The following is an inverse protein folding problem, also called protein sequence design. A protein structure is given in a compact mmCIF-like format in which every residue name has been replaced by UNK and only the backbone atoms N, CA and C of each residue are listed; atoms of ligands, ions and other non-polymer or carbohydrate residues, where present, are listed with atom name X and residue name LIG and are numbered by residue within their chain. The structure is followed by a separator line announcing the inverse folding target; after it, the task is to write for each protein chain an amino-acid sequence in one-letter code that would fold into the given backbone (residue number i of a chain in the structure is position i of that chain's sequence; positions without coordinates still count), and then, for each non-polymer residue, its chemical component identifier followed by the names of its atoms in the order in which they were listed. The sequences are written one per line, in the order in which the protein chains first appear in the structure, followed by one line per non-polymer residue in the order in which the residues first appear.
data_IF_958027478494
#
_entry.id   IF_958027478494
#
_cell.length_a   1.000
_cell.length_b   1.000
_cell.length_c   1.000
_cell.angle_alpha   90.00
_cell.angle_beta   90.00
_cell.angle_gamma   90.00
#
_symmetry.space_group_name_H-M   'P 1'
#
loop_
_entity.id
_entity.type
_entity.pdbx_description
1 polymer ?
#
# COMPACT_ATOMS: atom_id res chain seq x y z
N UNK A 1 -48.90 8.75 14.96
CA UNK A 1 -47.82 9.10 14.88
C UNK A 1 -47.59 10.40 14.09
N UNK A 2 -47.86 11.89 14.63
CA UNK A 2 -47.92 13.22 14.74
C UNK A 2 -46.66 13.79 14.00
N UNK A 3 -46.77 13.82 12.47
CA UNK A 3 -45.43 14.92 11.33
C UNK A 3 -45.25 15.66 12.54
N UNK A 4 -43.15 15.63 12.40
CA UNK A 4 -43.03 16.90 13.45
C UNK A 4 -43.16 18.11 12.94
N UNK A 5 -43.91 18.96 13.33
CA UNK A 5 -44.18 20.19 12.74
C UNK A 5 -42.68 20.66 11.90
N UNK A 6 -42.42 21.06 11.22
CA UNK A 6 -41.30 21.94 10.53
C UNK A 6 -40.44 23.00 11.37
N UNK A 7 -39.71 23.24 11.43
CA UNK A 7 -38.95 24.24 12.89
C UNK A 7 -38.88 25.23 11.67
N UNK A 8 -39.28 26.56 12.35
CA UNK A 8 -39.22 27.66 11.82
C UNK A 8 -37.98 28.12 11.70
N UNK A 9 -37.34 28.30 10.31
CA UNK A 9 -35.61 29.06 10.32
C UNK A 9 -35.32 29.93 11.23
N UNK A 10 -33.84 29.75 11.73
CA UNK A 10 -33.43 30.76 12.66
C UNK A 10 -33.24 32.30 12.19
N UNK A 11 -33.52 33.58 12.44
CA UNK A 11 -33.38 34.42 11.89
C UNK A 11 -31.85 34.81 12.23
N UNK A 12 -30.79 35.77 11.45
CA UNK A 12 -30.00 36.39 11.78
C UNK A 12 -29.73 37.47 11.07
N UNK A 13 -28.27 38.23 11.01
CA UNK A 13 -27.64 38.47 10.39
C UNK A 13 -26.04 38.49 9.81
N UNK A 14 -25.54 38.56 9.03
CA UNK A 14 -24.52 38.51 8.00
C UNK A 14 -23.46 39.60 9.23
N UNK A 15 -22.16 39.18 9.57
CA UNK A 15 -21.71 39.68 10.60
C UNK A 15 -19.34 38.81 10.42
N UNK A 16 -19.01 39.94 10.38
CA UNK A 16 -17.59 39.58 10.56
C UNK A 16 -17.11 38.68 11.45
N UNK A 17 -16.44 37.57 11.01
CA UNK A 17 -15.94 36.19 11.94
C UNK A 17 -14.85 36.52 12.37
N UNK A 18 -14.09 37.35 13.06
CA UNK A 18 -12.92 37.83 13.67
C UNK A 18 -12.19 36.43 13.81
N UNK A 19 -12.40 35.69 14.89
CA UNK A 19 -11.82 34.54 15.16
C UNK A 19 -11.37 33.64 13.32
N UNK A 20 -12.54 33.55 12.51
CA UNK A 20 -11.76 32.92 11.35
C UNK A 20 -11.48 33.80 10.07
N UNK A 21 -10.92 34.88 10.89
CA UNK A 21 -10.56 35.70 9.75
C UNK A 21 -11.81 36.52 8.39
N UNK A 22 -12.73 35.89 8.35
CA UNK A 22 -13.75 36.32 7.36
C UNK A 22 -14.54 37.92 7.94
N UNK A 23 -14.47 38.55 6.43
CA UNK A 23 -15.17 39.46 6.79
C UNK A 23 -17.25 39.08 6.31
N UNK A 24 -17.52 40.44 6.95
CA UNK A 24 -18.75 40.68 6.72
C UNK A 24 -19.66 40.52 5.26
N UNK A 25 -18.61 40.96 4.14
CA UNK A 25 -19.09 40.81 2.92
C UNK A 25 -18.90 39.01 2.63
N UNK A 26 -18.08 38.63 2.88
CA UNK A 26 -18.44 37.08 2.69
C UNK A 26 -19.54 36.45 2.80
N UNK A 27 -19.04 36.50 4.41
CA UNK A 27 -20.57 36.48 5.22
C UNK A 27 -22.06 36.59 4.22
N UNK A 28 -22.08 37.64 3.97
CA UNK A 28 -23.13 38.83 3.52
C UNK A 28 -23.47 37.57 2.10
N UNK A 29 -22.89 38.00 1.09
CA UNK A 29 -22.30 36.92 -0.12
C UNK A 29 -23.16 35.75 0.05
N UNK A 30 -22.59 34.81 0.97
CA UNK A 30 -22.66 33.29 0.99
C UNK A 30 -23.67 33.33 2.01
N UNK A 31 -24.29 33.87 2.45
CA UNK A 31 -25.62 33.66 3.37
C UNK A 31 -25.56 32.90 4.80
N UNK A 32 -24.09 33.52 5.15
CA UNK A 32 -24.00 33.05 6.35
C UNK A 32 -24.07 33.69 7.75
N UNK A 33 -24.47 33.58 8.80
CA UNK A 33 -25.25 34.65 9.68
C UNK A 33 -24.71 33.63 10.96
N UNK A 34 -24.90 35.25 11.78
CA UNK A 34 -24.76 34.62 13.06
C UNK A 34 -26.71 35.43 13.54
N UNK A 35 -26.46 33.90 15.01
CA UNK A 35 -28.37 34.48 15.31
C UNK A 35 -28.15 33.88 16.30
N UNK A 36 -29.36 33.80 17.13
CA UNK A 36 -29.35 33.23 18.44
C UNK A 36 -30.74 31.87 18.37
N UNK A 37 -30.34 30.85 19.00
CA UNK A 37 -31.33 30.02 19.36
C UNK A 37 -31.49 29.51 21.18
N UNK A 38 -32.46 29.63 21.19
CA UNK A 38 -33.28 30.29 22.93
C UNK A 38 -31.65 30.73 24.14
N UNK A 39 -31.19 31.79 23.31
CA UNK A 39 -30.30 32.40 23.96
C UNK A 39 -28.92 32.34 24.13
N UNK A 40 -28.84 31.13 23.40
CA UNK A 40 -27.47 30.75 23.11
C UNK A 40 -26.95 31.31 21.25
N UNK A 41 -26.07 32.41 21.28
CA UNK A 41 -25.15 32.67 19.74
C UNK A 41 -25.25 31.08 19.14
N UNK A 42 -25.91 31.41 17.66
CA UNK A 42 -25.16 30.19 16.59
C UNK A 42 -25.02 30.69 15.28
N UNK A 43 -24.05 30.29 14.79
CA UNK A 43 -23.81 30.54 13.49
C UNK A 43 -24.46 29.89 12.27
N UNK A 44 -25.36 30.39 11.42
CA UNK A 44 -26.33 30.02 10.64
C UNK A 44 -25.65 29.60 9.30
N UNK A 45 -25.28 28.38 8.65
CA UNK A 45 -25.35 28.12 7.11
C UNK A 45 -26.70 28.41 6.17
N UNK A 46 -26.61 28.79 5.45
CA UNK A 46 -28.34 29.30 4.86
C UNK A 46 -28.08 28.24 3.64
N UNK A 47 -28.89 27.10 3.33
CA UNK A 47 -28.75 26.28 2.16
C UNK A 47 -29.81 26.73 0.97
N UNK A 48 -29.56 27.24 -0.05
CA UNK A 48 -30.77 27.62 -1.23
C UNK A 48 -30.64 27.26 -2.07
N UNK A 49 -31.86 27.16 -2.56
CA UNK A 49 -32.11 26.36 -3.93
C UNK A 49 -31.66 27.38 -5.27
N UNK A 50 -31.78 27.13 -6.26
CA UNK A 50 -31.29 27.90 -7.08
C UNK A 50 -32.21 28.93 -7.98
N UNK A 51 -33.39 29.21 -7.24
CA UNK A 51 -34.09 30.32 -7.30
C UNK A 51 -33.44 31.15 -5.75
N UNK A 52 -32.46 31.24 -5.26
CA UNK A 52 -32.17 31.46 -4.27
C UNK A 52 -33.06 31.80 -3.00
N UNK A 53 -34.25 30.73 -2.80
CA UNK A 53 -34.75 31.01 -1.91
C UNK A 53 -34.05 29.80 -0.51
N UNK A 54 -34.12 30.25 0.71
CA UNK A 54 -33.64 29.08 1.60
C UNK A 54 -34.49 28.15 2.06
N UNK A 55 -33.79 26.43 1.80
CA UNK A 55 -34.64 25.38 1.50
C UNK A 55 -34.28 24.96 2.89
N UNK A 56 -32.45 24.65 3.78
CA UNK A 56 -32.37 24.56 5.08
C UNK A 56 -31.49 25.27 5.54
N UNK A 57 -31.18 25.23 6.41
CA UNK A 57 -30.12 25.74 7.80
C UNK A 57 -29.45 24.67 8.23
N UNK A 58 -28.14 24.82 8.17
CA UNK A 58 -26.99 24.06 9.30
C UNK A 58 -26.75 25.10 10.46
N UNK A 59 -26.87 24.69 11.44
CA UNK A 59 -26.70 25.54 12.82
C UNK A 59 -25.37 24.96 13.76
N UNK A 60 -24.78 25.52 13.83
CA UNK A 60 -23.34 25.37 14.29
C UNK A 60 -23.01 26.05 15.77
N UNK A 61 -23.17 25.57 17.11
CA UNK A 61 -23.35 26.02 18.20
C UNK A 61 -21.82 26.16 18.80
N UNK A 62 -21.98 27.26 19.75
CA UNK A 62 -20.48 27.69 20.45
C UNK A 62 -19.45 26.10 20.75
N UNK A 63 -20.07 24.79 21.29
CA UNK A 63 -19.51 23.69 21.55
C UNK A 63 -19.36 22.81 20.19
N UNK A 64 -19.21 23.35 19.18
CA UNK A 64 -19.18 22.53 18.08
C UNK A 64 -19.63 21.77 17.85
N UNK A 65 -21.49 21.58 18.33
CA UNK A 65 -22.40 20.87 18.07
C UNK A 65 -23.20 21.32 16.52
N UNK A 66 -24.09 20.63 15.70
CA UNK A 66 -24.37 21.07 14.93
C UNK A 66 -25.58 20.89 14.91
N UNK A 67 -26.87 21.48 14.21
CA UNK A 67 -28.36 20.84 14.14
C UNK A 67 -28.59 21.51 12.80
N UNK A 68 -29.77 21.05 12.12
CA UNK A 68 -30.09 21.09 10.96
C UNK A 68 -31.70 21.37 10.73
N UNK A 69 -31.88 22.56 10.28
CA UNK A 69 -33.50 22.48 10.05
C UNK A 69 -33.75 22.70 8.27
N UNK A 70 -34.56 22.07 7.84
CA UNK A 70 -35.16 21.64 6.59
C UNK A 70 -34.06 20.30 6.03
N UNK A 71 -34.03 20.46 4.56
CA UNK A 71 -33.79 19.37 3.72
C UNK A 71 -32.48 19.92 2.91
N UNK A 72 -31.38 19.29 3.42
CA UNK A 72 -29.95 19.89 2.81
C UNK A 72 -29.86 19.61 1.31
N UNK A 73 -29.95 20.11 0.68
CA UNK A 73 -30.03 19.58 -1.33
C UNK A 73 -29.24 20.32 -1.70
N UNK A 74 -28.22 19.38 -2.33
CA UNK A 74 -26.83 20.08 -3.06
C UNK A 74 -25.83 20.33 -2.54
N UNK A 75 -25.07 20.80 -3.03
CA UNK A 75 -24.31 21.82 -2.42
C UNK A 75 -23.90 23.08 -1.65
N UNK A 76 -23.85 23.60 -1.02
CA UNK A 76 -23.60 24.77 -0.47
C UNK A 76 -22.72 25.77 -1.01
N UNK A 77 -23.77 27.12 -1.08
CA UNK A 77 -23.28 27.63 -2.06
C UNK A 77 -23.22 27.79 -3.76
N UNK A 78 -23.75 26.57 -3.94
CA UNK A 78 -23.80 26.52 -5.71
C UNK A 78 -24.78 27.44 -6.25
N UNK A 79 -25.60 27.74 -5.97
CA UNK A 79 -26.75 28.94 -6.54
C UNK A 79 -26.28 30.59 -6.60
N UNK A 80 -24.60 30.98 -6.10
CA UNK A 80 -23.97 31.97 -6.35
C UNK A 80 -23.75 31.73 -7.60
N UNK A 81 -23.38 30.73 -8.32
CA UNK A 81 -22.32 30.58 -9.24
C UNK A 81 -22.95 30.11 -10.72
N UNK A 82 -22.52 30.36 -11.59
CA UNK A 82 -23.35 29.93 -12.94
C UNK A 82 -23.25 28.69 -13.13
N UNK A 83 -23.84 28.07 -14.29
CA UNK A 83 -23.55 26.69 -14.69
C UNK A 83 -22.34 26.34 -15.53
N UNK A 84 -21.40 25.98 -14.98
CA UNK A 84 -20.05 25.32 -15.96
C UNK A 84 -19.16 26.25 -15.94
N UNK A 85 -17.75 26.12 -16.38
CA UNK A 85 -16.99 27.26 -16.47
C UNK A 85 -15.94 26.49 -16.33
N UNK A 86 -14.34 27.06 -16.35
CA UNK A 86 -13.55 26.71 -16.09
C UNK A 86 -12.92 25.52 -15.42
N UNK A 87 -13.18 26.54 -13.97
CA UNK A 87 -12.88 25.94 -12.77
C UNK A 87 -14.02 25.73 -11.68
N UNK A 88 -14.03 24.96 -10.59
CA UNK A 88 -14.83 24.64 -9.80
C UNK A 88 -13.80 24.48 -8.20
N UNK A 89 -14.22 25.28 -7.38
CA UNK A 89 -13.61 24.63 -5.90
C UNK A 89 -14.71 23.97 -5.18
N UNK A 90 -14.51 22.52 -4.73
CA UNK A 90 -15.10 21.68 -3.99
C UNK A 90 -14.39 21.51 -2.29
N UNK A 91 -15.28 22.23 -1.26
CA UNK A 91 -14.24 22.24 0.06
C UNK A 91 -15.20 21.21 0.98
N UNK A 92 -14.45 20.83 1.71
CA UNK A 92 -15.59 19.64 2.77
C UNK A 92 -16.26 20.67 4.06
N UNK A 93 -16.20 21.83 4.46
CA UNK A 93 -16.88 22.74 5.27
C UNK A 93 -17.12 23.98 4.63
N UNK A 94 -18.33 24.63 5.47
CA UNK A 94 -19.03 25.81 4.84
C UNK A 94 -18.01 27.21 5.01
N UNK A 95 -17.06 26.90 6.16
CA UNK A 95 -16.23 27.91 6.69
C UNK A 95 -15.19 27.58 5.47
N UNK A 96 -14.73 26.67 5.02
CA UNK A 96 -13.27 26.92 3.98
C UNK A 96 -14.20 27.13 3.00
N UNK A 97 -15.30 26.93 2.27
CA UNK A 97 -15.75 27.70 1.23
C UNK A 97 -15.57 29.20 1.33
N UNK A 98 -16.08 29.68 2.32
CA UNK A 98 -16.06 31.19 2.76
C UNK A 98 -14.81 31.34 2.78
N UNK A 99 -13.70 30.96 2.92
CA UNK A 99 -12.59 30.66 3.10
C UNK A 99 -11.66 31.26 1.87
N UNK A 100 -11.87 30.30 1.38
CA UNK A 100 -11.43 30.38 -0.46
C UNK A 100 -12.15 31.20 -1.21
N UNK A 101 -13.13 31.25 -1.09
CA UNK A 101 -14.45 32.43 -1.78
C UNK A 101 -13.42 33.51 -1.21
N UNK A 102 -13.52 34.24 -0.17
CA UNK A 102 -12.90 35.48 0.19
C UNK A 102 -11.39 35.28 -0.57
N UNK A 103 -10.54 34.54 -0.24
CA UNK A 103 -8.95 34.42 -0.77
C UNK A 103 -8.80 34.53 -2.45
N UNK A 104 -10.19 34.65 -2.94
CA UNK A 104 -10.52 35.04 -4.40
C UNK A 104 -11.37 36.08 -4.57
N UNK A 105 -11.34 37.01 -3.55
CA UNK A 105 -12.29 38.54 -3.50
C UNK A 105 -13.67 37.99 -3.82
N UNK A 106 -14.51 36.79 -3.39
CA UNK A 106 -15.94 36.53 -3.77
C UNK A 106 -16.10 36.14 -5.44
N UNK A 107 -15.02 36.09 -6.12
CA UNK A 107 -15.14 36.17 -7.68
C UNK A 107 -15.62 34.54 -8.79
N UNK A 108 -14.99 33.95 -7.79
CA UNK A 108 -14.55 32.31 -8.38
C UNK A 108 -15.65 31.10 -7.53
N UNK A 109 -15.95 30.10 -8.65
CA UNK A 109 -16.94 29.16 -8.19
C UNK A 109 -15.86 28.28 -7.19
N UNK A 110 -16.98 28.60 -6.09
CA UNK A 110 -16.33 27.42 -4.54
C UNK A 110 -17.83 27.08 -4.34
N UNK A 111 -17.84 25.77 -3.71
CA UNK A 111 -18.96 25.20 -2.98
C UNK A 111 -18.79 23.97 -2.34
N UNK A 112 -19.04 24.08 -1.19
CA UNK A 112 -18.85 23.13 -0.32
C UNK A 112 -19.77 21.95 0.13
N UNK A 113 -19.58 20.61 0.32
CA UNK A 113 -20.13 19.41 1.33
C UNK A 113 -20.92 19.84 1.91
N UNK A 114 -22.20 19.65 2.31
CA UNK A 114 -23.22 19.03 3.38
C UNK A 114 -22.27 17.50 4.34
N UNK A 115 -22.51 17.92 5.24
CA UNK A 115 -22.30 17.52 6.47
C UNK A 115 -20.35 16.40 6.30
N UNK A 116 -19.54 17.04 5.82
CA UNK A 116 -17.80 16.74 5.99
C UNK A 116 -17.64 15.88 4.87
N UNK A 117 -16.41 15.14 5.06
CA UNK A 117 -15.98 14.08 4.25
C UNK A 117 -16.35 13.01 4.21
N UNK A 118 -17.32 12.58 5.02
CA UNK A 118 -17.50 11.18 5.08
C UNK A 118 -19.43 11.01 4.28
N UNK A 119 -20.11 12.06 4.16
CA UNK A 119 -20.88 12.10 3.15
C UNK A 119 -20.93 13.20 1.81
N UNK A 120 -19.37 13.31 1.65
CA UNK A 120 -19.15 14.08 0.54
C UNK A 120 -19.61 13.51 -0.91
N UNK A 121 -18.94 12.34 -0.55
CA UNK A 121 -19.67 11.15 -2.00
C UNK A 121 -21.06 11.35 -1.88
N UNK A 122 -22.00 11.14 -1.70
CA UNK A 122 -23.20 11.13 -2.15
C UNK A 122 -23.94 12.32 -2.63
N UNK A 123 -23.13 13.51 -2.28
CA UNK A 123 -23.78 14.81 -2.17
C UNK A 123 -23.08 15.37 -3.73
N UNK A 124 -21.67 14.85 -4.20
CA UNK A 124 -21.08 15.27 -4.78
C UNK A 124 -22.36 13.89 -6.28
N UNK A 125 -21.96 13.16 -5.90
CA UNK A 125 -22.75 12.01 -7.08
C UNK A 125 -24.68 13.05 -7.63
N UNK A 126 -24.62 13.90 -6.28
CA UNK A 126 -26.23 14.09 -6.91
C UNK A 126 -25.52 15.31 -7.30
N UNK A 127 -24.34 16.27 -7.41
CA UNK A 127 -23.94 17.45 -8.21
C UNK A 127 -23.36 16.83 -9.29
N UNK A 128 -22.82 15.77 -9.62
CA UNK A 128 -22.33 15.40 -10.89
C UNK A 128 -22.37 16.04 -11.80
N UNK A 129 -23.91 16.16 -12.59
CA UNK A 129 -24.55 17.12 -13.61
C UNK A 129 -23.76 18.36 -13.62
N UNK A 130 -24.06 19.30 -12.45
CA UNK A 130 -23.58 20.38 -12.50
C UNK A 130 -21.84 20.86 -12.52
N UNK A 131 -20.92 19.74 -11.65
CA UNK A 131 -19.93 19.86 -11.79
C UNK A 131 -19.23 19.70 -12.69
N UNK A 132 -19.22 18.51 -13.57
CA UNK A 132 -19.08 17.89 -15.07
C UNK A 132 -19.10 18.94 -15.91
N UNK A 133 -19.68 20.07 -15.91
CA UNK A 133 -19.90 21.23 -16.73
C UNK A 133 -19.10 22.43 -16.35
N UNK A 134 -18.20 22.17 -15.43
CA UNK A 134 -16.75 22.48 -15.10
C UNK A 134 -15.69 21.77 -15.92
N UNK A 135 -14.60 22.70 -16.32
CA UNK A 135 -13.27 21.98 -17.02
C UNK A 135 -12.51 21.41 -16.02
N UNK A 136 -12.66 22.08 -15.09
CA UNK A 136 -12.00 21.36 -13.55
C UNK A 136 -12.66 21.53 -12.68
N UNK A 137 -12.58 20.73 -11.70
CA UNK A 137 -13.03 20.70 -10.21
C UNK A 137 -12.17 20.40 -9.77
N UNK A 138 -11.56 21.05 -8.39
CA UNK A 138 -10.41 21.54 -7.23
C UNK A 138 -11.24 20.25 -5.82
N UNK A 139 -11.27 19.17 -5.94
CA UNK A 139 -11.10 19.26 -3.94
C UNK A 139 -10.36 19.53 -3.19
N UNK A 140 -10.42 20.65 -2.37
CA UNK A 140 -9.90 21.48 -1.21
C UNK A 140 -10.79 20.64 0.06
N UNK A 141 -10.19 19.28 0.65
CA UNK A 141 -10.73 19.14 1.94
C UNK A 141 -9.61 18.73 2.64
N UNK A 142 -10.05 18.31 4.01
CA UNK A 142 -8.92 19.00 5.43
C UNK A 142 -7.61 17.88 4.82
N UNK A 143 -6.77 18.09 5.79
CA UNK A 143 -5.35 17.36 5.27
C UNK A 143 -5.36 16.19 6.16
N UNK A 144 -6.27 15.71 6.75
CA UNK A 144 -6.48 14.45 7.62
C UNK A 144 -6.71 13.17 6.75
N UNK A 145 -6.76 11.96 7.41
CA UNK A 145 -6.59 10.93 6.48
C UNK A 145 -8.04 10.66 6.04
N UNK A 146 -9.06 11.32 6.99
CA UNK A 146 -10.33 11.17 6.39
C UNK A 146 -10.67 12.06 5.25
N UNK A 147 -10.50 13.38 5.20
CA UNK A 147 -10.12 14.32 4.02
C UNK A 147 -9.94 13.70 2.57
N UNK A 148 -8.43 13.45 2.83
CA UNK A 148 -8.06 12.92 1.93
C UNK A 148 -8.56 12.03 1.34
N UNK A 149 -8.71 10.52 1.79
CA UNK A 149 -9.88 9.23 1.66
C UNK A 149 -11.42 10.11 0.48
N UNK A 150 -12.07 11.12 1.58
CA UNK A 150 -12.81 11.41 0.51
C UNK A 150 -12.91 12.54 -0.58
N UNK A 151 -11.96 13.34 -0.66
CA UNK A 151 -11.43 13.84 -1.85
C UNK A 151 -10.98 13.08 -2.75
N UNK A 152 -10.36 11.75 -2.46
CA UNK A 152 -10.02 10.86 -3.37
C UNK A 152 -11.69 9.99 -3.82
N UNK A 153 -12.39 9.13 -3.19
CA UNK A 153 -13.38 8.92 -3.42
C UNK A 153 -14.48 9.92 -4.07
N UNK A 154 -14.61 11.34 -3.98
CA UNK A 154 -15.37 12.30 -4.72
C UNK A 154 -14.51 11.97 -6.04
N UNK A 155 -13.60 12.38 -6.12
CA UNK A 155 -12.72 12.63 -7.47
C UNK A 155 -13.31 11.82 -8.35
N UNK A 156 -13.00 10.31 -7.87
CA UNK A 156 -13.21 9.34 -8.52
C UNK A 156 -14.52 9.22 -9.47
N UNK A 157 -15.70 10.03 -8.81
CA UNK A 157 -16.62 10.11 -9.29
C UNK A 157 -17.13 10.97 -10.81
N UNK A 158 -16.04 11.62 -11.37
CA UNK A 158 -16.17 12.81 -12.14
C UNK A 158 -15.66 12.52 -13.48
N UNK A 159 -15.67 12.58 -14.13
CA UNK A 159 -15.70 11.84 -15.57
C UNK A 159 -13.83 12.24 -15.62
N UNK A 160 -12.89 11.57 -16.71
CA UNK A 160 -11.75 11.40 -16.11
C UNK A 160 -10.84 12.75 -16.72
N UNK A 161 -9.99 12.79 -15.80
CA UNK A 161 -8.96 14.42 -16.21
C UNK A 161 -9.41 15.51 -15.70
N UNK A 162 -10.64 15.86 -15.20
CA UNK A 162 -11.55 16.69 -14.65
C UNK A 162 -11.28 17.13 -12.92
N UNK A 163 -11.09 15.84 -12.55
CA UNK A 163 -10.61 16.19 -10.94
C UNK A 163 -9.63 16.62 -10.94
N UNK A 164 -9.15 17.21 -9.92
CA UNK A 164 -7.84 17.94 -9.04
C UNK A 164 -8.17 17.62 -7.33
N UNK A 165 -7.19 17.26 -6.69
CA UNK A 165 -7.17 17.55 -5.60
C UNK A 165 -5.58 18.76 -5.10
N UNK A 166 -6.36 19.32 -4.29
CA UNK A 166 -5.06 20.38 -3.65
C UNK A 166 -4.40 20.01 -2.47
N UNK A 167 -3.52 20.04 -1.84
CA UNK A 167 -2.61 19.97 -1.39
C UNK A 167 -2.25 20.87 -0.10
N UNK A 168 -2.42 21.52 1.16
CA UNK A 168 -2.30 22.41 2.09
C UNK A 168 -1.21 22.16 2.72
N UNK A 169 -0.65 23.13 2.89
CA UNK A 169 0.58 22.69 4.18
C UNK A 169 -0.14 23.57 5.23
N UNK A 170 -1.39 23.82 5.86
CA UNK A 170 -2.15 23.45 7.14
C UNK A 170 -3.16 22.62 7.16
N UNK A 171 -4.04 22.38 8.19
CA UNK A 171 -4.92 21.49 8.20
C UNK A 171 -5.69 21.93 7.49
N UNK A 172 -6.81 23.15 6.56
CA UNK A 172 -8.12 23.41 6.35
C UNK A 172 -7.66 24.74 5.26
N UNK A 173 -8.88 25.06 4.61
CA UNK A 173 -7.97 26.42 3.90
C UNK A 173 -8.84 27.75 4.93
N UNK A 174 -9.43 27.17 5.79
CA UNK A 174 -9.99 28.36 7.14
C UNK A 174 -8.53 28.33 7.97
N UNK A 175 -7.76 27.91 8.28
CA UNK A 175 -6.08 27.63 9.12
C UNK A 175 -5.80 28.47 7.93
N UNK A 176 -5.58 28.27 6.66
CA UNK A 176 -4.79 29.18 5.62
C UNK A 176 -4.93 30.64 5.60
N UNK A 177 -6.72 30.83 5.77
CA UNK A 177 -7.03 32.56 6.03
C UNK A 177 -5.91 32.95 7.33
N UNK A 178 -6.67 32.13 8.59
CA UNK A 178 -6.40 32.92 9.72
C UNK A 178 -4.73 32.86 10.16
N UNK A 179 -4.29 31.93 9.29
CA UNK A 179 -2.59 32.17 9.41
C UNK A 179 -2.14 33.40 7.87
N UNK A 180 -2.83 34.02 7.53
CA UNK A 180 -2.69 35.17 6.45
C UNK A 180 -1.97 34.46 5.09
N UNK A 181 -1.92 33.54 5.15
CA UNK A 181 -1.61 32.84 3.61
C UNK A 181 -2.74 32.41 2.62
N UNK A 182 -3.14 33.77 2.71
CA UNK A 182 -4.39 33.67 0.99
C UNK A 182 -3.85 33.49 0.03
N UNK A 183 -2.71 34.47 -0.34
CA UNK A 183 -1.99 33.99 -1.69
C UNK A 183 -1.49 32.60 -1.64
N UNK A 184 -1.35 31.79 -1.04
CA UNK A 184 -0.56 30.78 -0.88
C UNK A 184 -1.89 29.52 -1.17
N UNK A 185 -2.58 30.08 0.00
CA UNK A 185 -3.93 29.02 -0.74
C UNK A 185 -4.69 28.92 -1.86
N UNK A 186 -4.43 30.08 -2.54
CA UNK A 186 -4.87 30.63 -3.89
C UNK A 186 -3.60 29.20 -4.30
N UNK A 187 -2.54 29.51 -4.26
CA UNK A 187 -1.58 28.94 -5.38
C UNK A 187 -1.76 27.27 -5.18
N UNK A 188 -1.72 26.77 -4.00
CA UNK A 188 -2.21 25.16 -3.90
C UNK A 188 -4.10 24.85 -4.50
N UNK A 189 -4.27 26.20 -4.75
CA UNK A 189 -5.72 25.72 -5.91
C UNK A 189 -5.12 25.41 -7.16
N UNK A 190 -4.07 26.56 -7.46
CA UNK A 190 -4.16 26.55 -8.97
C UNK A 190 -2.83 25.18 -8.99
N UNK A 191 -2.03 24.81 -8.50
CA UNK A 191 -1.16 23.77 -8.37
C UNK A 191 -1.96 22.65 -8.47
N UNK A 192 -3.66 22.19 -7.94
CA UNK A 192 -4.00 21.16 -7.32
C UNK A 192 -3.73 19.89 -8.57
N UNK A 193 -3.21 18.59 -8.24
CA UNK A 193 -2.88 17.68 -8.88
C UNK A 193 -4.29 17.27 -9.09
N UNK A 194 -4.18 16.53 -11.10
CA UNK A 194 -5.13 16.00 -11.55
C UNK A 194 -5.14 14.26 -10.53
N UNK A 195 -6.34 14.43 -10.37
CA UNK A 195 -6.90 12.50 -9.72
C UNK A 195 -6.85 11.72 -10.82
N UNK A 196 -5.64 10.45 -10.34
CA UNK A 196 -5.93 9.02 -10.86
C UNK A 196 -5.94 8.27 -9.87
N UNK A 197 -6.43 7.27 -10.21
CA UNK A 197 -6.83 6.05 -10.14
C UNK A 197 -5.49 5.39 -9.71
N UNK A 198 -5.58 4.88 -8.29
CA UNK A 198 -3.62 4.36 -7.87
C UNK A 198 -3.34 3.88 -8.92
N UNK A 199 -2.06 3.60 -9.05
CA UNK A 199 -1.38 2.90 -10.37
C UNK A 199 -1.26 3.46 -11.50
N UNK A 200 -1.84 4.76 -11.89
CA UNK A 200 -1.58 5.64 -12.38
C UNK A 200 -0.93 6.75 -12.88
N UNK A 201 0.11 6.58 -13.35
CA UNK A 201 1.74 7.50 -13.59
C UNK A 201 1.67 7.74 -14.62
N UNK A 202 2.31 9.00 -14.97
CA UNK A 202 2.46 10.17 -16.11
C UNK A 202 3.83 9.97 -16.01
N UNK A 203 4.24 9.23 -17.72
CA UNK A 203 5.54 9.23 -18.16
C UNK A 203 6.73 10.25 -17.50
N UNK A 204 5.75 11.56 -17.82
CA UNK A 204 6.74 12.82 -17.29
C UNK A 204 7.50 12.96 -15.71
N UNK A 205 6.19 12.23 -15.29
CA UNK A 205 6.66 12.19 -13.86
C UNK A 205 7.50 11.09 -13.10
N UNK A 206 7.83 9.83 -14.52
CA UNK A 206 8.48 9.03 -14.05
C UNK A 206 10.27 9.30 -14.56
N UNK A 207 10.69 10.37 -14.53
CA UNK A 207 12.25 11.30 -14.46
C UNK A 207 12.53 11.16 -13.08
N UNK A 208 11.51 11.81 -12.29
CA UNK A 208 12.17 12.39 -10.82
C UNK A 208 12.12 10.52 -10.00
N UNK A 209 11.27 9.46 -10.95
CA UNK A 209 11.25 8.12 -9.69
C UNK A 209 12.86 7.66 -9.92
N UNK A 210 13.19 7.35 -11.79
CA UNK A 210 14.15 6.56 -12.23
C UNK A 210 15.85 7.44 -11.94
N UNK A 211 15.44 8.88 -11.97
CA UNK A 211 16.70 9.81 -11.98
C UNK A 211 17.08 9.68 -10.31
N UNK A 212 15.97 9.68 -9.17
CA UNK A 212 16.70 8.84 -7.53
C UNK A 212 17.31 7.61 -8.06
N UNK A 213 18.60 7.64 -7.82
CA UNK A 213 19.22 6.15 -8.09
C UNK A 213 19.00 5.89 -6.59
N UNK A 214 18.00 4.68 -6.81
CA UNK A 214 17.85 3.98 -5.83
C UNK A 214 19.18 3.12 -5.51
N UNK A 215 19.77 3.26 -4.78
CA UNK A 215 21.19 2.29 -4.18
C UNK A 215 20.44 0.94 -3.77
N UNK A 216 19.71 0.06 -5.21
CA UNK A 216 19.73 -0.80 -4.86
C UNK A 216 21.34 -1.91 -4.98
N UNK A 217 21.97 -2.19 -3.81
CA UNK A 217 22.81 -2.51 -3.60
C UNK A 217 22.51 -3.96 -3.40
N UNK A 218 22.83 -4.81 -4.81
CA UNK A 218 22.76 -6.64 -4.96
C UNK A 218 23.75 -7.13 -4.29
N UNK A 219 23.21 -8.04 -3.62
CA UNK A 219 23.97 -8.87 -2.77
C UNK A 219 25.08 -9.92 -3.46
N UNK A 220 26.16 -10.26 -3.74
CA UNK A 220 26.89 -11.24 -4.14
C UNK A 220 26.08 -12.87 -4.11
N UNK A 221 26.29 -13.81 -4.56
CA UNK A 221 25.96 -15.17 -4.64
C UNK A 221 26.82 -15.71 -4.19
N UNK A 222 27.06 -16.75 -2.97
CA UNK A 222 28.73 -17.49 -3.36
C UNK A 222 29.67 -18.02 -4.42
N UNK A 223 28.98 -17.67 -5.30
CA UNK A 223 28.95 -18.40 -6.93
C UNK A 223 28.94 -17.59 -7.82
N UNK A 224 30.71 -17.40 -8.20
CA UNK A 224 31.11 -16.70 -9.40
C UNK A 224 30.38 -16.60 -10.13
N UNK A 225 30.22 -17.51 -11.11
CA UNK A 225 29.50 -18.08 -12.59
C UNK A 225 27.97 -17.29 -12.49
N UNK A 226 26.89 -17.92 -10.99
CA UNK A 226 25.96 -16.90 -11.25
C UNK A 226 25.89 -15.64 -11.50
N UNK A 227 26.91 -14.63 -10.39
CA UNK A 227 26.80 -13.52 -10.43
C UNK A 227 27.07 -12.65 -11.51
N UNK A 228 27.73 -13.52 -12.41
CA UNK A 228 27.95 -12.92 -14.17
C UNK A 228 27.09 -12.91 -14.66
N UNK A 229 26.17 -13.51 -14.60
CA UNK A 229 24.81 -13.90 -15.53
C UNK A 229 23.34 -13.23 -14.55
N UNK A 230 23.82 -12.96 -13.30
CA UNK A 230 22.61 -12.10 -12.87
C UNK A 230 22.23 -10.62 -12.20
N UNK A 231 23.95 -10.41 -12.25
CA UNK A 231 24.62 -9.69 -11.02
C UNK A 231 24.46 -9.32 -10.24
N UNK A 232 24.13 -10.32 -8.93
CA UNK A 232 23.79 -10.62 -7.83
C UNK A 232 22.23 -11.29 -7.28
N UNK A 233 22.24 -10.99 -6.50
CA UNK A 233 20.54 -10.75 -5.75
C UNK A 233 19.95 -9.32 -5.18
N UNK A 234 18.67 -9.16 -5.43
CA UNK A 234 18.45 -8.07 -4.94
C UNK A 234 17.41 -8.27 -4.12
N UNK A 235 16.87 -7.17 -3.37
CA UNK A 235 15.16 -7.15 -2.68
C UNK A 235 14.67 -6.72 -3.64
N UNK A 236 13.52 -7.07 -2.73
CA UNK A 236 11.76 -7.27 -3.70
C UNK A 236 11.91 -8.19 -5.16
N UNK A 237 12.82 -9.42 -5.55
CA UNK A 237 12.81 -10.67 -6.03
C UNK A 237 12.36 -11.93 -5.09
N UNK A 238 11.40 -12.36 -6.20
CA UNK A 238 11.29 -13.37 -5.93
C UNK A 238 12.38 -14.59 -6.71
N UNK A 239 12.63 -15.42 -5.90
CA UNK A 239 13.77 -16.49 -6.88
C UNK A 239 13.37 -17.71 -6.35
N UNK A 240 12.87 -17.92 -7.61
CA UNK A 240 12.52 -19.85 -7.24
C UNK A 240 14.14 -20.85 -8.04
N UNK A 241 14.17 -21.26 -7.07
CA UNK A 241 15.18 -23.15 -6.90
C UNK A 241 14.63 -24.31 -7.24
N UNK A 242 15.00 -24.84 -8.08
CA UNK A 242 14.76 -25.98 -8.03
C UNK A 242 15.55 -27.06 -9.16
N UNK A 243 15.35 -28.57 -8.62
CA UNK A 243 16.19 -29.30 -9.42
C UNK A 243 15.22 -30.98 -8.80
N UNK A 244 15.59 -31.91 -9.78
CA UNK A 244 15.80 -33.27 -9.45
C UNK A 244 15.75 -33.69 -7.48
N UNK A 245 15.23 -34.92 -7.44
CA UNK A 245 15.41 -35.55 -5.77
C UNK A 245 16.72 -35.42 -5.60
N UNK A 246 17.64 -34.99 -4.24
CA UNK A 246 19.00 -35.51 -4.23
C UNK A 246 19.73 -34.41 -4.78
N UNK A 247 19.39 -33.66 -5.62
CA UNK A 247 20.35 -33.31 -6.63
C UNK A 247 21.12 -31.99 -6.07
N UNK A 248 20.25 -31.40 -4.49
CA UNK A 248 21.22 -30.56 -3.33
C UNK A 248 20.60 -29.19 -3.25
N UNK A 249 19.12 -28.80 -3.85
CA UNK A 249 18.68 -28.26 -3.41
C UNK A 249 18.39 -27.31 -2.23
N UNK A 250 17.97 -27.64 -1.38
CA UNK A 250 18.51 -27.25 0.59
C UNK A 250 19.33 -26.84 0.75
N UNK A 251 21.17 -27.46 -0.09
CA UNK A 251 22.52 -27.03 0.69
C UNK A 251 22.75 -26.27 0.06
N UNK A 252 22.36 -26.03 -1.52
CA UNK A 252 22.50 -24.32 -2.48
C UNK A 252 21.54 -23.25 -1.64
N UNK A 253 20.04 -23.31 -1.45
CA UNK A 253 19.75 -22.59 -0.33
C UNK A 253 20.65 -22.11 1.03
N UNK A 254 20.88 -23.42 1.81
CA UNK A 254 21.90 -22.82 2.70
C UNK A 254 23.17 -22.39 2.70
N UNK A 255 23.69 -22.42 1.92
CA UNK A 255 24.64 -21.96 0.71
C UNK A 255 24.80 -20.26 0.83
N UNK A 256 23.80 -19.93 0.41
CA UNK A 256 23.47 -18.67 -0.10
C UNK A 256 22.59 -18.07 1.30
N UNK A 257 21.94 -18.12 2.44
CA UNK A 257 21.86 -17.65 3.58
C UNK A 257 23.10 -18.05 4.78
N UNK A 258 23.98 -18.83 4.72
CA UNK A 258 25.31 -18.83 5.27
C UNK A 258 25.94 -17.49 4.55
N UNK A 259 26.21 -17.40 3.21
CA UNK A 259 26.98 -16.21 2.68
C UNK A 259 26.04 -14.99 3.15
N UNK A 260 24.69 -14.92 2.73
CA UNK A 260 24.18 -13.57 3.30
C UNK A 260 24.28 -13.03 4.83
N UNK A 261 24.30 -14.32 5.96
CA UNK A 261 24.65 -13.97 7.06
C UNK A 261 25.98 -13.80 7.54
N UNK A 262 27.13 -13.90 6.41
CA UNK A 262 28.56 -13.59 6.48
C UNK A 262 28.84 -12.27 6.39
N UNK A 263 27.74 -11.59 5.36
CA UNK A 263 27.29 -10.29 4.74
C UNK A 263 26.64 -9.33 5.73
N UNK A 264 26.53 -9.70 6.77
CA UNK A 264 26.14 -9.22 7.97
C UNK A 264 24.36 -8.98 7.59
N UNK A 265 23.72 -9.81 6.65
CA UNK A 265 21.95 -9.51 6.50
C UNK A 265 21.32 -10.58 7.29
N UNK A 266 20.27 -10.08 7.52
CA UNK A 266 19.45 -10.68 8.52
C UNK A 266 18.33 -11.97 7.48
N UNK A 267 18.61 -13.09 7.91
CA UNK A 267 17.93 -14.04 7.08
C UNK A 267 16.77 -14.44 8.12
N UNK A 268 15.59 -14.91 7.75
CA UNK A 268 14.51 -15.59 7.90
C UNK A 268 14.39 -17.35 7.02
N UNK A 269 14.69 -18.73 7.89
CA UNK A 269 14.79 -19.51 6.61
C UNK A 269 13.47 -20.44 7.58
N UNK A 270 12.69 -21.01 6.49
CA UNK A 270 11.66 -21.58 7.02
C UNK A 270 11.85 -22.73 5.82
N UNK A 271 12.26 -24.21 6.51
CA UNK A 271 12.41 -24.87 6.24
C UNK A 271 11.12 -26.05 6.86
N UNK A 272 10.46 -26.70 5.56
CA UNK A 272 8.93 -27.59 6.27
C UNK A 272 9.00 -28.73 6.51
N UNK A 273 10.00 -29.46 5.59
CA UNK A 273 10.58 -31.15 5.87
C UNK A 273 11.57 -31.61 6.37
N UNK A 274 12.61 -30.66 7.43
CA UNK A 274 13.23 -30.92 8.09
C UNK A 274 13.39 -30.00 9.43
N UNK A 275 13.70 -30.65 10.98
CA UNK A 275 14.14 -29.77 12.05
C UNK A 275 14.45 -28.67 11.98
N UNK A 276 14.39 -27.92 12.84
CA UNK A 276 15.32 -27.11 13.01
C UNK A 276 16.73 -27.23 13.18
N UNK A 277 16.70 -28.33 14.01
CA UNK A 277 18.64 -28.75 14.20
C UNK A 277 18.84 -29.47 13.26
N UNK A 278 18.27 -29.76 12.07
CA UNK A 278 19.31 -30.09 11.26
C UNK A 278 19.49 -28.90 10.20
N UNK A 279 18.55 -28.01 9.67
CA UNK A 279 18.33 -26.87 9.11
C UNK A 279 19.74 -26.00 9.63
N UNK A 280 20.00 -25.89 10.86
CA UNK A 280 20.94 -25.24 11.73
C UNK A 280 22.42 -26.01 11.64
N UNK A 281 22.54 -27.25 11.15
CA UNK A 281 23.79 -28.20 11.63
C UNK A 281 24.27 -28.16 10.13
N UNK A 282 23.20 -27.99 9.03
CA UNK A 282 23.55 -27.65 7.69
C UNK A 282 24.15 -26.18 7.44
N UNK A 283 24.13 -25.01 8.14
CA UNK A 283 24.40 -24.22 7.92
C UNK A 283 25.74 -24.07 8.77
N UNK A 284 25.89 -24.48 9.59
CA UNK A 284 27.19 -24.78 10.79
C UNK A 284 28.53 -25.60 9.78
N UNK A 285 27.78 -26.69 9.33
CA UNK A 285 28.44 -27.67 8.20
C UNK A 285 28.72 -26.70 6.97
N UNK A 286 28.20 -26.26 6.23
CA UNK A 286 29.03 -25.52 5.22
C UNK A 286 30.08 -24.35 6.25
N UNK A 287 30.05 -23.61 7.09
CA UNK A 287 30.72 -22.75 8.13
C UNK A 287 32.05 -23.72 8.12
N UNK A 288 32.15 -24.98 8.88
CA UNK A 288 32.96 -25.88 9.14
C UNK A 288 34.21 -26.55 8.37
N UNK A 289 33.05 -26.74 6.99
CA UNK A 289 32.96 -27.56 5.99
C UNK A 289 33.13 -29.03 6.49
N UNK A 290 32.25 -29.77 7.43
CA UNK A 290 31.71 -31.16 7.52
C UNK A 290 30.51 -30.73 7.07
N UNK A 291 30.48 -32.32 7.51
CA UNK A 291 28.96 -33.13 6.58
C UNK A 291 28.01 -33.23 8.58
N UNK A 292 28.24 -32.20 9.37
CA UNK A 292 27.68 -32.06 11.04
C UNK A 292 26.10 -32.95 11.09
N UNK A 293 25.40 -32.84 9.68
CA UNK A 293 23.88 -33.42 9.88
C UNK A 293 23.74 -34.73 9.52
N UNK A 294 25.18 -35.54 9.16
CA UNK A 294 25.22 -37.06 8.91
C UNK A 294 25.87 -38.06 10.42
N UNK A 295 26.49 -37.16 11.21
CA UNK A 295 27.54 -38.40 11.87
C UNK A 295 26.99 -37.09 13.39
N UNK A 296 26.80 -37.77 14.41
CA UNK A 296 26.84 -36.83 15.57
C UNK A 296 28.37 -37.07 16.93
N UNK A 297 28.93 -37.95 16.22
CA UNK A 297 30.59 -37.84 16.62
C UNK A 297 31.54 -37.06 15.80
N UNK A 298 30.58 -36.14 14.93
CA UNK A 298 31.32 -34.96 14.66
C UNK A 298 31.71 -33.38 15.58
N UNK A 299 30.77 -33.95 16.03
CA UNK A 299 30.04 -32.53 17.20
C UNK A 299 31.31 -32.55 18.23
N UNK A 300 31.88 -31.44 17.98
CA UNK A 300 32.94 -31.02 19.54
C UNK A 300 32.17 -29.70 19.61
N UNK A 301 32.05 -29.41 20.97
CA UNK A 301 31.17 -28.38 21.65
C UNK A 301 32.58 -27.16 21.67
N UNK A 302 33.69 -27.28 21.79
CA UNK A 302 34.58 -26.42 21.68
C UNK A 302 34.51 -25.80 19.95
N UNK A 303 34.85 -26.52 19.17
CA UNK A 303 34.24 -26.14 17.60
C UNK A 303 33.34 -25.76 16.92
N UNK A 304 32.06 -26.40 17.85
CA UNK A 304 30.60 -25.52 17.09
C UNK A 304 30.28 -24.26 17.96
N UNK A 305 30.37 -24.57 19.16
CA UNK A 305 30.33 -23.12 19.76
C UNK A 305 30.48 -21.62 18.82
N UNK A 306 31.81 -21.93 18.59
CA UNK A 306 32.68 -20.53 17.83
C UNK A 306 31.63 -20.56 16.28
N UNK A 307 31.57 -21.60 16.16
CA UNK A 307 31.06 -21.12 14.55
C UNK A 307 29.54 -20.75 14.80
N UNK A 308 28.86 -21.62 15.51
CA UNK A 308 27.23 -21.03 15.89
C UNK A 308 27.52 -19.47 16.11
N UNK A 309 28.08 -19.07 17.05
CA UNK A 309 28.16 -17.46 17.57
C UNK A 309 28.28 -16.60 16.21
N UNK A 310 29.29 -16.97 15.11
CA UNK A 310 29.49 -16.73 14.10
C UNK A 310 27.96 -16.44 12.91
N UNK A 311 27.47 -17.77 12.93
CA UNK A 311 26.77 -17.96 11.75
C UNK A 311 25.25 -17.81 12.45
N UNK A 312 24.17 -19.32 12.63
CA UNK A 312 22.97 -18.95 12.91
C UNK A 312 22.93 -18.07 14.77
N UNK A 313 23.89 -18.38 15.40
CA UNK A 313 23.59 -17.55 16.84
C UNK A 313 23.96 -15.75 17.09
N UNK A 314 24.49 -15.65 15.57
CA UNK A 314 24.75 -13.90 15.64
C UNK A 314 23.65 -13.30 16.02
N UNK A 315 22.51 -13.59 15.92
CA UNK A 315 21.14 -12.61 16.28
C UNK A 315 20.20 -12.47 15.01
N UNK A 316 20.83 -12.45 13.31
CA UNK A 316 20.56 -12.20 12.03
C UNK A 316 20.03 -13.19 11.67
N UNK A 317 19.76 -14.57 12.34
CA UNK A 317 19.03 -15.95 11.66
C UNK A 317 17.84 -16.02 12.70
N UNK A 318 16.80 -16.47 11.81
CA UNK A 318 15.40 -16.51 12.45
C UNK A 318 15.13 -17.75 11.36
N UNK A 319 14.25 -19.07 12.52
CA UNK A 319 13.97 -19.77 11.32
C UNK A 319 12.67 -20.10 12.25
N UNK A 320 11.65 -20.71 11.63
CA UNK A 320 10.39 -21.47 11.94
C UNK A 320 10.09 -23.12 12.43
N UNK A 321 10.09 -23.38 13.31
CA UNK A 321 10.42 -24.44 14.31
C UNK A 321 8.52 -25.06 14.13
N UNK A 322 8.33 -25.83 12.48
CA UNK A 322 7.10 -26.47 12.06
C UNK A 322 7.46 -27.74 11.15
N UNK A 323 6.81 -28.77 11.27
CA UNK A 323 7.26 -30.04 10.62
C UNK A 323 5.69 -30.67 10.05
N UNK A 324 6.02 -30.15 8.86
CA UNK A 324 4.92 -30.85 8.00
C UNK A 324 3.96 -29.60 7.19
N UNK A 325 2.62 -29.94 6.79
CA UNK A 325 1.82 -29.69 5.73
C UNK A 325 1.11 -28.18 6.97
N UNK A 326 1.08 -26.84 6.09
CA UNK A 326 0.67 -25.66 6.94
C UNK A 326 -0.23 -24.82 5.83
N UNK A 327 -1.53 -24.31 6.48
CA UNK A 327 -2.35 -23.60 5.30
C UNK A 327 -1.34 -22.31 4.93
N UNK A 328 -1.69 -22.12 3.79
CA UNK A 328 -1.30 -20.88 2.84
C UNK A 328 -1.23 -19.49 4.10
N UNK A 329 -2.57 -18.99 4.74
CA UNK A 329 -2.47 -18.08 5.14
C UNK A 329 -1.89 -18.04 6.13
N UNK A 330 -1.69 -19.04 6.89
CA UNK A 330 -0.55 -19.43 8.38
C UNK A 330 0.61 -18.89 8.40
N UNK A 331 1.43 -19.68 7.05
CA UNK A 331 2.48 -19.59 6.74
C UNK A 331 3.01 -17.76 6.19
N UNK A 332 1.96 -17.35 5.20
CA UNK A 332 2.63 -16.00 5.10
C UNK A 332 2.29 -14.89 5.94
N UNK A 333 1.24 -15.52 7.14
CA UNK A 333 1.36 -14.14 8.54
C UNK A 333 2.54 -14.74 9.11
N UNK A 334 3.69 -15.98 9.15
CA UNK A 334 4.47 -16.00 9.87
C UNK A 334 5.41 -15.72 9.03
N UNK A 335 5.83 -15.55 7.26
CA UNK A 335 6.79 -14.96 6.76
C UNK A 335 6.59 -13.36 6.77
N UNK A 336 5.42 -12.71 7.08
CA UNK A 336 5.20 -11.28 7.26
C UNK A 336 6.17 -10.95 9.10
N UNK A 337 5.51 -11.88 9.59
CA UNK A 337 6.08 -11.78 11.17
C UNK A 337 7.78 -11.37 11.35
N UNK A 338 8.45 -12.31 10.66
CA UNK A 338 9.94 -12.44 10.22
C UNK A 338 10.24 -11.08 9.53
N UNK A 339 9.53 -10.72 8.95
CA UNK A 339 9.90 -9.56 8.00
C UNK A 339 9.82 -8.10 8.66
N UNK A 340 8.64 -8.13 9.47
CA UNK A 340 7.90 -7.16 10.05
C UNK A 340 8.59 -6.83 11.81
N UNK A 341 8.93 -8.29 12.25
CA UNK A 341 8.94 -8.23 13.64
C UNK A 341 10.52 -8.54 13.87
N UNK A 342 11.25 -8.89 12.52
CA UNK A 342 12.63 -9.22 13.30
C UNK A 342 13.71 -9.16 12.40
N UNK A 343 12.97 -7.58 11.12
CA UNK A 343 13.49 -6.95 10.24
C UNK A 343 14.17 -8.03 9.32
N UNK A 344 14.01 -9.45 8.97
CA UNK A 344 14.39 -10.45 8.09
C UNK A 344 14.24 -9.75 6.69
N UNK A 345 15.91 -9.40 6.07
CA UNK A 345 15.58 -9.07 5.10
C UNK A 345 15.21 -9.96 3.74
N UNK A 346 15.75 -10.93 3.53
CA UNK A 346 16.20 -12.68 2.77
C UNK A 346 15.02 -13.22 3.72
N UNK A 347 14.35 -14.41 2.68
CA UNK A 347 13.45 -15.07 3.32
C UNK A 347 13.14 -16.19 2.22
N UNK A 348 14.01 -17.75 3.12
CA UNK A 348 14.05 -18.83 2.35
C UNK A 348 12.95 -19.68 2.68
N UNK A 349 11.93 -19.78 1.59
CA UNK A 349 11.10 -20.94 1.65
C UNK A 349 11.08 -22.65 1.10
N UNK A 350 11.50 -23.60 2.05
CA UNK A 350 11.94 -24.77 1.71
C UNK A 350 11.08 -26.10 2.27
N UNK A 351 10.01 -26.48 1.51
CA UNK A 351 9.66 -25.99 0.06
C UNK A 351 7.91 -25.44 -0.39
N UNK A 352 7.90 -25.31 -1.46
CA UNK A 352 6.23 -24.46 -1.62
C UNK A 352 5.15 -25.97 -1.76
N UNK A 353 5.67 -26.67 -2.04
CA UNK A 353 4.80 -27.67 -2.55
C UNK A 353 4.19 -28.73 -0.81
N UNK A 354 5.31 -28.32 -0.02
CA UNK A 354 4.04 -28.55 1.02
C UNK A 354 3.10 -28.02 1.68
N UNK A 355 3.05 -26.96 1.41
CA UNK A 355 1.35 -25.81 1.19
C UNK A 355 0.47 -26.50 1.23
N UNK A 356 0.56 -27.60 -0.23
CA UNK A 356 -0.41 -28.32 -0.53
C UNK A 356 -0.53 -29.73 -0.86
N UNK A 357 0.26 -30.08 0.33
CA UNK A 357 0.47 -31.66 0.54
C UNK A 357 -0.84 -32.49 1.32
N UNK A 358 -1.19 -33.20 0.36
CA UNK A 358 -2.70 -33.91 0.90
C UNK A 358 -4.07 -33.56 -0.09
N UNK A 359 -3.16 -32.00 -0.78
CA UNK A 359 -4.62 -32.21 -1.64
C UNK A 359 -4.11 -32.74 -3.45
N UNK A 360 -5.12 -33.72 -4.39
CA UNK A 360 -4.74 -33.92 -5.48
C UNK A 360 -5.16 -33.14 -6.55
N UNK A 361 -4.73 -33.09 -7.87
CA UNK A 361 -5.82 -32.62 -8.92
C UNK A 361 -5.99 -30.92 -8.95
N UNK A 362 -6.94 -30.32 -9.79
CA UNK A 362 -6.69 -29.00 -10.47
C UNK A 362 -7.14 -28.03 -8.73
N UNK A 363 -7.33 -28.87 -7.41
CA UNK A 363 -6.96 -27.92 -6.54
C UNK A 363 -5.95 -27.70 -6.07
N UNK A 364 -4.82 -28.56 -6.26
CA UNK A 364 -3.66 -28.41 -5.93
C UNK A 364 -2.82 -27.17 -6.57
N UNK A 365 -3.48 -27.26 -8.10
CA UNK A 365 -2.88 -26.07 -8.88
C UNK A 365 -3.55 -24.70 -8.51
N UNK A 366 -4.83 -24.66 -8.13
CA UNK A 366 -5.36 -23.75 -7.78
C UNK A 366 -4.83 -22.99 -6.45
N UNK A 367 -4.17 -23.73 -5.73
CA UNK A 367 -3.45 -23.67 -4.38
C UNK A 367 -2.25 -23.35 -4.58
N UNK A 368 -1.70 -23.78 -5.27
CA UNK A 368 -0.35 -23.14 -5.63
C UNK A 368 -0.26 -22.09 -6.18
N UNK A 369 -0.78 -21.38 -7.30
CA UNK A 369 -1.30 -20.27 -7.71
C UNK A 369 -1.80 -19.07 -6.89
N UNK A 370 -3.09 -19.13 -6.03
CA UNK A 370 -2.82 -18.73 -4.99
C UNK A 370 -1.85 -18.63 -4.05
N UNK A 371 -1.07 -19.54 -3.66
CA UNK A 371 -0.26 -18.96 -2.81
C UNK A 371 1.13 -18.15 -3.60
N UNK A 372 1.49 -18.54 -4.49
CA UNK A 372 2.44 -18.17 -5.19
C UNK A 372 2.16 -16.35 -5.73
N UNK A 373 1.08 -16.19 -5.91
CA UNK A 373 0.29 -14.29 -6.31
C UNK A 373 0.52 -13.84 -4.86
N UNK A 374 0.08 -14.74 -3.26
CA UNK A 374 0.62 -14.32 -2.28
C UNK A 374 1.51 -13.52 -1.92
N UNK A 375 2.27 -14.67 -2.24
CA UNK A 375 3.75 -14.88 -1.93
C UNK A 375 4.29 -13.82 -3.06
N UNK A 376 4.11 -13.01 -4.08
CA UNK A 376 4.94 -12.15 -4.85
C UNK A 376 4.21 -10.71 -4.39
N UNK A 377 2.77 -10.74 -3.88
CA UNK A 377 2.43 -9.90 -3.56
C UNK A 377 2.99 -9.43 -2.49
N UNK A 378 3.17 -10.53 -1.44
CA UNK A 378 3.96 -9.94 -0.06
C UNK A 378 5.61 -9.61 -0.19
N UNK A 379 6.52 -10.12 -1.24
CA UNK A 379 7.66 -9.66 -1.95
C UNK A 379 7.60 -7.94 -2.11
N UNK A 380 6.59 -7.53 -2.88
CA UNK A 380 5.88 -6.21 -3.43
C UNK A 380 6.07 -5.44 -2.42
N UNK A 381 4.90 -5.41 -1.56
CA UNK A 381 4.32 -4.87 -0.22
C UNK A 381 5.66 -4.45 0.47
N UNK A 382 6.66 -5.93 1.05
CA UNK A 382 7.77 -5.45 2.07
C UNK A 382 8.91 -5.34 1.79
N UNK A 383 9.30 -5.19 -0.03
CA UNK A 383 10.20 -5.35 -0.42
C UNK A 383 11.49 -6.50 -0.16
N UNK A 384 11.11 -7.44 0.68
CA UNK A 384 12.27 -8.26 1.21
C UNK A 384 12.57 -9.06 -0.50
N UNK A 385 14.14 -9.39 -0.10
CA UNK A 385 14.32 -10.31 -1.26
C UNK A 385 13.45 -11.94 -0.80
N UNK A 386 12.98 -12.95 -1.54
CA UNK A 386 12.96 -14.66 -1.20
C UNK A 386 13.44 -15.37 -2.13
N UNK A 387 13.88 -16.30 -1.46
CA UNK A 387 14.23 -17.85 -2.22
C UNK A 387 13.47 -18.97 -1.60
N UNK A 388 12.39 -19.30 -2.79
CA UNK A 388 11.60 -20.57 -2.79
C UNK A 388 12.46 -21.49 -3.42
N UNK A 389 12.02 -22.46 -2.60
CA UNK A 389 12.18 -24.43 -3.11
C UNK A 389 11.50 -24.71 -3.86
N UNK A 390 11.39 -25.24 -5.46
CA UNK A 390 10.20 -26.06 -6.00
C UNK A 390 10.45 -27.29 -5.87
N UNK A 391 9.41 -28.12 -6.21
CA UNK A 391 10.08 -29.70 -6.90
C UNK A 391 9.53 -29.54 -7.95
N UNK A 392 10.53 -30.21 -9.29
CA UNK A 392 9.81 -30.66 -10.23
C UNK A 392 9.47 -32.05 -10.42
N UNK A 393 8.34 -31.81 -11.97
CA UNK A 393 7.48 -33.23 -12.28
C UNK A 393 8.44 -34.29 -12.64
N UNK A 394 8.09 -35.38 -12.08
CA UNK A 394 8.77 -36.48 -13.20
C UNK A 394 8.14 -36.68 -14.19
N UNK A 395 9.81 -36.97 -15.41
CA UNK A 395 9.49 -37.33 -16.42
C UNK A 395 10.49 -38.73 -16.67
N UNK A 396 10.09 -39.13 -17.83
CA UNK A 396 10.24 -40.53 -18.83
C UNK A 396 12.15 -40.41 -18.37
N UNK A 397 13.07 -39.10 -18.78
CA UNK A 397 14.14 -39.16 -18.16
C UNK A 397 14.52 -38.62 -16.93
N UNK A 398 14.51 -39.47 -16.07
CA UNK A 398 15.06 -38.86 -14.47
C UNK A 398 15.73 -38.04 -14.54
N UNK A 399 15.61 -36.41 -13.95
CA UNK A 399 16.31 -35.37 -14.06
C UNK A 399 17.97 -35.78 -12.84
N UNK A 400 17.68 -36.94 -12.26
CA UNK A 400 18.59 -37.33 -11.73
C UNK A 400 19.43 -37.91 -12.09
N UNK A 401 19.18 -38.64 -13.45
CA UNK A 401 19.80 -39.07 -14.27
C UNK A 401 20.37 -37.99 -15.62
N UNK A 402 20.80 -36.87 -15.51
CA UNK A 402 21.17 -35.88 -16.50
C UNK A 402 20.28 -35.34 -17.13
N UNK A 403 19.18 -35.59 -17.03
CA UNK A 403 18.24 -34.91 -17.71
C UNK A 403 17.71 -33.24 -17.80
N UNK A 404 17.66 -32.36 -18.37
CA UNK A 404 17.60 -30.95 -18.38
C UNK A 404 16.58 -30.41 -17.55
N UNK A 405 17.06 -29.81 -16.90
CA UNK A 405 15.64 -28.62 -16.10
C UNK A 405 14.89 -27.90 -17.12
N UNK A 406 13.57 -27.78 -17.35
CA UNK A 406 13.04 -26.69 -18.17
C UNK A 406 12.27 -26.57 -17.17
N UNK A 407 11.51 -24.76 -17.17
CA UNK A 407 10.72 -24.45 -16.89
C UNK A 407 9.09 -25.07 -16.84
N UNK A 408 8.91 -25.88 -18.04
CA UNK A 408 7.40 -26.91 -17.89
C UNK A 408 7.56 -28.27 -17.16
N UNK A 409 8.58 -28.50 -16.43
CA UNK A 409 9.05 -29.19 -15.60
C UNK A 409 8.85 -28.90 -13.87
N UNK A 410 8.49 -27.96 -13.73
CA UNK A 410 8.22 -27.00 -12.59
C UNK A 410 6.85 -27.70 -11.99
N UNK A 411 6.79 -28.60 -10.90
CA UNK A 411 5.70 -29.50 -10.35
C UNK A 411 4.51 -28.11 -10.28
N UNK A 412 3.42 -28.56 -10.64
CA UNK A 412 2.09 -27.89 -9.44
C UNK A 412 1.67 -26.74 -10.83
N UNK A 413 1.95 -25.63 -11.04
CA UNK A 413 1.42 -24.74 -11.77
C UNK A 413 2.81 -24.22 -12.95
N UNK A 414 2.05 -23.59 -13.52
CA UNK A 414 3.39 -22.28 -14.60
C UNK A 414 3.00 -20.99 -13.93
N UNK A 415 2.35 -20.88 -12.74
CA UNK A 415 2.58 -19.36 -12.07
C UNK A 415 3.55 -19.16 -11.44
N UNK A 416 4.48 -20.92 -11.10
CA UNK A 416 5.64 -20.32 -9.68
C UNK A 416 6.99 -19.64 -11.07
N UNK A 417 6.35 -20.46 -12.42
CA UNK A 417 7.55 -19.58 -13.11
C UNK A 417 7.15 -18.04 -13.53
N UNK A 418 5.93 -17.88 -13.80
CA UNK A 418 5.10 -16.25 -14.15
C UNK A 418 5.88 -15.45 -13.37
N UNK A 419 5.07 -15.54 -11.77
CA UNK A 419 5.42 -14.99 -10.77
C UNK A 419 7.14 -14.79 -10.07
N UNK A 420 7.82 -15.96 -10.37
CA UNK A 420 9.51 -15.49 -10.38
C UNK A 420 9.82 -14.76 -11.05
N UNK A 421 10.84 -13.53 -10.30
CA UNK A 421 11.84 -12.63 -11.46
C UNK A 421 12.83 -13.50 -11.49
N UNK A 422 13.19 -14.91 -11.05
CA UNK A 422 14.61 -15.74 -11.29
C UNK A 422 14.07 -16.88 -11.73
N UNK A 423 14.34 -18.08 -12.02
CA UNK A 423 14.29 -19.39 -11.69
C UNK A 423 15.98 -20.09 -12.26
N UNK A 424 16.37 -20.36 -11.10
CA UNK A 424 17.19 -21.20 -10.91
C UNK A 424 17.06 -22.97 -11.09
N UNK A 425 17.48 -23.36 -12.07
CA UNK A 425 17.52 -25.06 -12.42
C UNK A 425 18.62 -25.57 -11.86
N UNK A 426 19.01 -26.61 -10.60
CA UNK A 426 20.38 -27.26 -10.66
C UNK A 426 20.49 -28.50 -11.32
N UNK A 427 20.88 -28.76 -12.04
CA UNK A 427 21.36 -29.85 -12.50
C UNK A 427 23.21 -30.88 -12.71
N UNK A 428 22.29 -32.36 -12.37
CA UNK A 428 23.99 -33.19 -11.89
C UNK A 428 23.56 -34.52 -12.42
N UNK A 429 24.14 -35.10 -13.22
CA UNK A 429 24.01 -37.02 -13.37
C UNK A 429 25.10 -37.38 -12.06
N UNK A 430 23.92 -37.66 -11.35
CA UNK A 430 24.60 -38.62 -10.57
C UNK A 430 25.14 -39.89 -10.76
N UNK A 431 24.69 -40.61 -11.73
CA UNK A 431 25.60 -41.87 -12.54
C UNK A 431 26.53 -41.49 -13.14
N UNK A 432 27.12 -40.41 -13.48
CA UNK A 432 28.55 -39.85 -14.19
C UNK A 432 29.78 -40.40 -12.97
N UNK A 433 30.31 -40.92 -13.59
CA UNK A 433 31.78 -41.48 -12.84
C UNK A 433 32.79 -40.60 -12.93
N UNK A 434 32.11 -39.06 -13.77
CA UNK A 434 33.23 -38.04 -13.41
C UNK A 434 32.42 -36.82 -13.19
N UNK A 435 32.82 -36.87 -11.87
CA UNK A 435 32.41 -35.73 -11.11
C UNK A 435 32.95 -34.07 -11.43
N UNK A 436 32.68 -33.92 -12.36
CA UNK A 436 32.96 -32.64 -13.11
C UNK A 436 32.24 -31.75 -12.21
N UNK A 437 32.86 -30.57 -11.35
CA UNK A 437 33.21 -29.40 -10.97
C UNK A 437 32.85 -28.80 -11.74
N UNK A 438 32.02 -28.24 -12.61
CA UNK A 438 31.74 -27.42 -13.58
C UNK A 438 30.67 -26.67 -13.65
#
# INVERSE_FOLDING_TARGET
VSEPTPREFVTGSPQAIARRNLTEDTCRKWGYWMGSVNGQPVQIANYKTRDGKTCAQKLRFADKSFATRGELIGLYGQHLWRDGGRRVVVTEGEVDALSVSQAFDNKWPVVSVPNGAGAAKKFVAQAIDWLDRYDQVVFCFDMDDVGRKGAAECAALLTPGKAHIAELPLKDANDMLVANRSKELVQCLFDAREYRPDGIVNGKELWDVISHKEEHKSKPYPFIGLNSITHGMRLGELVTVTAGSGIGKSLFCREIAHHLLGLGETVGYIALEESVRRTALGILGIHMNKPLHLDDDMLDENELRPAFDRTVGNGKFYTYDHFGSMESDNLLSKIRYLIKGFDCKWIFLDHLSIVVSGIQGDDERRLIDNTMTKLRSLVEETGCGMVLVSHLKRVDTGHEEGGRVSLHHLRGSQAIAQLSDMVIGLERNQQSDRLSNE
#
